data_IF_730116595177
#
_entry.id   IF_730116595177
#
_cell.length_a   1.000
_cell.length_b   1.000
_cell.length_c   1.000
_cell.angle_alpha   90.00
_cell.angle_beta   90.00
_cell.angle_gamma   90.00
#
_symmetry.space_group_name_H-M   'P 1'
#
loop_
_entity.id
_entity.type
_entity.pdbx_description
1 polymer ?
#
# COMPACT_ATOMS: atom_id res chain seq x y z
N UNK A 1 35.71 -2.45 -12.27
CA UNK A 1 35.97 -3.55 -11.48
C UNK A 1 34.80 -4.50 -11.80
N UNK A 2 34.49 -5.94 -12.33
CA UNK A 2 33.06 -6.41 -12.10
C UNK A 2 31.88 -6.65 -10.80
N UNK A 3 31.15 -6.50 -11.32
CA UNK A 3 30.17 -6.86 -10.41
C UNK A 3 28.95 -7.89 -10.81
N UNK A 4 28.32 -8.76 -10.17
CA UNK A 4 27.39 -9.39 -11.02
C UNK A 4 26.26 -10.17 -9.81
N UNK A 5 25.30 -10.16 -10.49
CA UNK A 5 23.88 -10.47 -9.96
C UNK A 5 23.19 -11.39 -10.37
N UNK A 6 21.90 -11.85 -9.83
CA UNK A 6 21.20 -12.93 -10.41
C UNK A 6 19.94 -11.41 -11.06
N UNK A 7 19.62 -12.32 -12.78
CA UNK A 7 18.70 -11.87 -13.63
C UNK A 7 17.98 -11.91 -13.68
N UNK A 8 16.63 -10.47 -14.14
CA UNK A 8 15.31 -9.95 -13.64
C UNK A 8 15.88 -9.34 -12.26
N UNK A 9 16.64 -8.12 -12.40
CA UNK A 9 16.77 -7.21 -11.39
C UNK A 9 15.38 -6.20 -10.78
N UNK A 10 15.26 -6.01 -9.61
CA UNK A 10 14.14 -5.45 -9.00
C UNK A 10 14.56 -4.25 -8.64
N UNK A 11 14.61 -3.73 -7.00
CA UNK A 11 15.08 -2.17 -7.42
C UNK A 11 16.52 -2.59 -6.31
N UNK A 12 16.91 -2.98 -5.42
CA UNK A 12 18.01 -3.40 -4.58
C UNK A 12 19.34 -3.54 -5.89
N UNK A 13 18.58 -4.35 -6.64
CA UNK A 13 19.74 -5.05 -8.39
C UNK A 13 19.41 -3.71 -9.40
N UNK A 14 19.42 -2.75 -8.76
CA UNK A 14 19.09 -1.53 -9.68
C UNK A 14 19.93 -0.97 -8.98
N UNK A 15 19.30 -0.23 -7.92
CA UNK A 15 19.83 0.40 -6.93
C UNK A 15 21.61 0.62 -6.66
N UNK A 16 21.79 -0.47 -6.28
CA UNK A 16 23.36 -1.17 -6.20
C UNK A 16 24.21 -0.91 -7.39
N UNK A 17 24.05 -1.27 -8.34
CA UNK A 17 24.65 -0.57 -9.51
C UNK A 17 25.03 0.84 -9.91
N UNK A 18 23.49 1.54 -9.28
CA UNK A 18 23.28 2.87 -9.85
C UNK A 18 24.44 3.49 -8.79
N UNK A 19 24.55 3.26 -6.78
CA UNK A 19 25.16 3.18 -6.10
C UNK A 19 26.59 3.02 -6.22
N UNK A 20 27.23 2.17 -6.98
CA UNK A 20 28.74 1.56 -6.97
C UNK A 20 29.00 2.66 -8.45
N UNK A 21 28.54 2.38 -9.71
CA UNK A 21 28.42 3.40 -10.64
C UNK A 21 28.97 4.88 -10.53
N UNK A 22 28.35 5.31 -9.21
CA UNK A 22 28.20 7.23 -8.87
C UNK A 22 29.06 6.92 -7.86
N UNK A 23 29.61 6.47 -6.59
CA UNK A 23 29.94 6.88 -5.61
C UNK A 23 31.01 5.51 -5.55
N UNK A 24 31.20 4.56 -6.35
CA UNK A 24 32.46 3.29 -6.16
C UNK A 24 33.47 3.43 -6.54
N UNK A 25 32.97 3.23 -8.11
CA UNK A 25 34.10 2.60 -9.24
C UNK A 25 32.95 3.18 -10.28
N UNK A 26 33.43 4.21 -11.32
CA UNK A 26 32.60 4.69 -12.55
C UNK A 26 32.67 4.01 -13.34
N UNK A 27 33.74 2.88 -13.14
CA UNK A 27 33.63 1.88 -14.42
C UNK A 27 33.64 0.66 -14.47
N UNK A 28 32.71 0.65 -13.02
CA UNK A 28 32.36 -0.44 -12.84
C UNK A 28 31.33 -1.43 -14.19
N UNK A 29 31.71 -2.71 -14.19
CA UNK A 29 30.69 -3.61 -15.24
C UNK A 29 29.43 -4.37 -14.37
N UNK A 30 28.30 -4.17 -14.87
CA UNK A 30 27.22 -5.03 -14.10
C UNK A 30 27.06 -6.14 -14.63
N UNK A 31 26.80 -7.30 -14.38
CA UNK A 31 26.87 -8.42 -15.01
C UNK A 31 25.44 -9.39 -14.22
N UNK A 32 24.42 -10.02 -15.15
CA UNK A 32 23.23 -10.63 -14.79
C UNK A 32 23.25 -11.74 -15.40
N UNK A 33 22.78 -13.02 -14.54
CA UNK A 33 22.94 -14.18 -15.29
C UNK A 33 21.81 -15.10 -14.33
N UNK A 34 21.56 -16.21 -14.66
CA UNK A 34 20.47 -17.32 -13.78
C UNK A 34 20.97 -16.86 -12.41
N UNK A 35 20.54 -17.42 -11.39
CA UNK A 35 20.71 -17.43 -10.01
C UNK A 35 21.64 -18.40 -9.48
N UNK A 36 21.47 -19.74 -10.86
CA UNK A 36 22.05 -20.85 -10.16
C UNK A 36 23.46 -20.43 -10.69
N UNK A 37 23.99 -19.72 -11.35
CA UNK A 37 25.06 -19.70 -12.06
C UNK A 37 26.27 -18.41 -11.95
N UNK A 38 25.33 -17.75 -10.65
CA UNK A 38 25.57 -16.67 -9.82
C UNK A 38 27.46 -16.63 -9.64
N UNK A 39 27.59 -17.17 -8.55
CA UNK A 39 28.43 -17.87 -7.74
C UNK A 39 29.93 -18.40 -8.80
N UNK A 40 29.15 -19.48 -9.72
CA UNK A 40 30.27 -20.02 -10.28
C UNK A 40 30.88 -18.79 -11.43
N UNK A 41 29.95 -18.03 -12.32
CA UNK A 41 30.42 -17.18 -13.26
C UNK A 41 31.36 -15.77 -12.14
N UNK A 42 30.96 -15.28 -11.35
CA UNK A 42 31.23 -14.83 -10.06
C UNK A 42 33.26 -14.85 -10.02
N UNK A 43 33.13 -16.55 -10.05
CA UNK A 43 34.82 -16.91 -9.88
C UNK A 43 35.63 -16.90 -11.19
N UNK A 44 34.75 -17.36 -12.51
CA UNK A 44 34.98 -17.20 -13.61
C UNK A 44 35.83 -16.05 -14.61
N UNK A 45 34.92 -15.14 -13.79
CA UNK A 45 35.10 -13.74 -14.30
C UNK A 45 35.86 -12.39 -13.18
N UNK A 46 36.18 -13.16 -12.05
CA UNK A 46 36.90 -12.22 -10.94
C UNK A 46 35.95 -11.10 -11.08
N UNK A 47 34.65 -11.31 -10.62
CA UNK A 47 33.75 -10.57 -10.20
C UNK A 47 32.71 -10.63 -9.11
N UNK A 48 32.37 -9.28 -8.63
CA UNK A 48 31.97 -9.76 -6.67
C UNK A 48 30.50 -9.63 -7.08
N UNK A 49 30.13 -11.12 -6.49
CA UNK A 49 28.80 -11.05 -6.47
C UNK A 49 28.04 -10.16 -4.99
N UNK A 50 26.82 -10.02 -5.57
CA UNK A 50 26.04 -9.18 -4.77
C UNK A 50 24.67 -9.30 -4.69
N UNK A 51 23.96 -9.55 -3.39
CA UNK A 51 22.60 -8.99 -3.52
C UNK A 51 22.45 -10.71 -3.33
N UNK A 52 22.72 -11.58 -2.92
CA UNK A 52 22.71 -12.91 -2.74
C UNK A 52 22.89 -13.42 -1.39
N UNK A 53 22.19 -14.95 -0.81
CA UNK A 53 22.65 -15.28 0.57
C UNK A 53 24.23 -15.80 0.60
N UNK A 54 24.74 -15.16 1.56
CA UNK A 54 26.11 -16.06 1.88
C UNK A 54 27.37 -15.26 1.47
N UNK A 55 27.01 -14.34 0.37
CA UNK A 55 28.09 -13.59 -0.30
C UNK A 55 28.35 -11.67 0.59
N UNK A 56 29.47 -11.84 0.51
CA UNK A 56 29.56 -10.08 1.26
C UNK A 56 28.78 -9.02 0.91
N UNK A 57 28.10 -8.91 0.07
CA UNK A 57 27.54 -7.24 -0.43
C UNK A 57 26.07 -8.25 -0.39
N UNK A 58 25.39 -8.00 0.56
CA UNK A 58 24.18 -8.67 1.21
C UNK A 58 23.36 -8.20 1.80
N UNK A 59 22.40 -8.33 2.00
CA UNK A 59 21.31 -7.73 3.15
C UNK A 59 21.39 -8.46 4.81
N UNK A 60 21.58 -7.46 5.59
CA UNK A 60 22.33 -7.46 6.82
C UNK A 60 21.38 -7.09 8.12
N UNK A 61 20.02 -8.08 8.78
CA UNK A 61 19.09 -7.65 9.31
C UNK A 61 17.83 -6.96 8.65
N UNK A 62 17.51 -5.66 8.99
CA UNK A 62 16.46 -4.86 7.95
C UNK A 62 17.39 -3.93 6.94
N UNK A 63 18.43 -4.09 6.78
CA UNK A 63 19.44 -3.33 6.31
C UNK A 63 19.35 -4.10 4.33
N UNK A 64 19.24 -3.65 3.65
CA UNK A 64 19.29 -4.31 1.99
C UNK A 64 21.07 -4.21 1.36
N UNK A 65 21.47 -4.39 0.55
CA UNK A 65 22.86 -4.77 0.60
C UNK A 65 23.00 -3.04 -0.49
N UNK A 66 22.07 -1.94 -0.76
CA UNK A 66 22.31 -0.52 -0.59
C UNK A 66 22.91 0.04 0.53
N UNK A 67 22.10 -0.44 1.83
CA UNK A 67 22.73 -0.06 2.97
C UNK A 67 24.12 -0.50 3.06
N UNK A 68 24.38 -1.55 3.17
CA UNK A 68 25.97 -2.16 3.02
C UNK A 68 27.03 -1.77 2.50
N UNK A 69 26.63 -1.40 1.37
CA UNK A 69 27.62 -0.66 -0.26
C UNK A 69 27.62 0.79 0.96
N UNK A 70 27.06 1.38 1.30
CA UNK A 70 26.94 2.84 1.83
C UNK A 70 28.34 2.93 3.22
N UNK A 71 27.63 1.92 4.16
CA UNK A 71 28.61 1.56 5.19
C UNK A 71 30.15 0.87 4.47
N UNK A 72 30.63 -0.31 3.47
CA UNK A 72 31.08 -0.39 3.49
C UNK A 72 32.52 0.33 2.76
N UNK A 73 31.89 1.40 1.86
CA UNK A 73 32.64 2.36 1.50
C UNK A 73 32.79 3.48 2.15
N UNK A 74 32.10 3.73 3.46
CA UNK A 74 32.18 5.08 3.69
C UNK A 74 31.38 6.15 2.91
N UNK A 75 30.54 6.00 2.54
CA UNK A 75 29.74 7.06 1.86
C UNK A 75 28.96 7.66 2.38
N UNK A 76 29.57 9.23 2.77
CA UNK A 76 29.33 10.19 3.74
C UNK A 76 27.64 11.62 3.24
N UNK A 77 27.56 10.99 1.97
CA UNK A 77 26.80 12.07 1.25
C UNK A 77 25.09 11.78 1.82
N UNK A 78 24.49 12.86 3.09
CA UNK A 78 23.32 12.77 3.20
C UNK A 78 22.43 12.24 2.33
N UNK A 79 22.38 12.29 1.64
CA UNK A 79 21.22 12.20 0.44
C UNK A 79 21.30 11.12 0.26
N UNK A 80 22.20 10.06 0.31
CA UNK A 80 22.36 8.75 -0.08
C UNK A 80 21.59 8.16 1.44
N UNK A 81 22.05 8.25 2.59
CA UNK A 81 21.12 8.13 3.74
C UNK A 81 19.28 8.14 3.66
N UNK A 82 19.15 9.61 2.33
CA UNK A 82 17.46 9.28 2.37
C UNK A 82 17.18 8.55 1.57
N UNK A 83 18.06 8.18 0.90
CA UNK A 83 18.06 7.36 -0.61
C UNK A 83 17.77 5.74 -0.08
N UNK A 84 18.98 5.17 0.64
CA UNK A 84 18.55 3.99 1.70
C UNK A 84 17.67 3.65 2.33
N UNK A 85 17.13 5.00 2.78
CA UNK A 85 15.44 4.10 3.92
C UNK A 85 14.61 4.40 2.47
N UNK A 86 14.20 4.77 1.05
CA UNK A 86 13.90 4.25 0.15
C UNK A 86 13.81 3.55 -0.32
N UNK A 87 15.00 3.15 -0.74
CA UNK A 87 15.37 1.57 -0.93
C UNK A 87 14.85 0.64 -0.32
N UNK A 88 15.34 0.39 0.86
CA UNK A 88 15.05 -0.43 1.85
C UNK A 88 13.27 -0.87 2.08
N UNK A 89 12.81 0.62 1.94
CA UNK A 89 11.38 0.63 2.23
C UNK A 89 10.69 -0.36 0.99
N UNK A 90 11.07 0.01 -0.38
CA UNK A 90 10.67 -0.28 -1.36
C UNK A 90 11.03 -2.06 -1.56
N UNK A 91 12.52 -2.44 -1.73
CA UNK A 91 12.60 -3.68 -1.70
C UNK A 91 12.74 -4.75 -0.28
N UNK A 92 11.73 -4.20 0.71
CA UNK A 92 11.53 -5.42 1.80
C UNK A 92 10.20 -5.07 2.19
N UNK A 93 9.36 -4.62 1.27
CA UNK A 93 7.76 -4.33 1.13
C UNK A 93 7.13 -3.94 2.80
N UNK A 94 8.06 -2.61 3.09
CA UNK A 94 7.75 -1.78 4.23
C UNK A 94 7.75 -0.43 3.37
N UNK A 95 6.43 0.01 2.80
CA UNK A 95 5.81 1.02 2.21
C UNK A 95 6.10 2.41 3.15
N UNK A 96 5.94 1.60 4.82
CA UNK A 96 5.49 3.03 5.93
C UNK A 96 6.73 3.22 5.91
N UNK A 97 8.12 3.18 5.61
CA UNK A 97 9.37 3.79 6.43
C UNK A 97 10.05 5.05 5.50
N UNK A 98 9.17 5.13 4.35
CA UNK A 98 9.09 6.30 2.96
C UNK A 98 7.53 6.48 2.68
N UNK A 99 7.77 7.70 2.61
CA UNK A 99 6.22 7.82 1.29
C UNK A 99 6.23 7.64 -0.26
N UNK A 100 7.92 7.61 -0.27
CA UNK A 100 8.46 7.67 -1.72
C UNK A 100 8.32 5.84 -2.32
N UNK A 101 8.77 4.71 -0.71
CA UNK A 101 8.66 3.53 -1.31
C UNK A 101 7.88 2.98 -1.87
N UNK A 102 6.35 3.20 -2.09
CA UNK A 102 5.89 2.23 -2.54
C UNK A 102 5.04 2.71 -3.89
N UNK A 103 5.87 3.99 -4.44
CA UNK A 103 6.23 4.89 -5.72
C UNK A 103 7.09 4.31 -6.67
N UNK A 104 8.53 3.93 -5.55
CA UNK A 104 9.76 3.41 -5.99
C UNK A 104 9.74 1.65 -6.48
N UNK A 105 8.68 1.02 -5.96
CA UNK A 105 8.07 -0.38 -6.07
C UNK A 105 7.64 -0.41 -7.32
N UNK A 106 6.58 -0.14 -7.06
CA UNK A 106 5.49 0.26 -8.29
C UNK A 106 6.12 0.49 -9.83
N UNK A 107 7.10 1.52 -9.92
CA UNK A 107 7.89 2.07 -10.89
C UNK A 107 8.76 0.70 -11.47
N UNK A 108 9.24 0.20 -10.51
CA UNK A 108 11.05 -1.00 -10.69
C UNK A 108 9.98 -1.83 -10.83
N UNK A 109 8.84 -2.40 -10.53
CA UNK A 109 7.52 -3.65 -10.82
C UNK A 109 7.61 -3.29 -12.23
N UNK A 110 6.76 -2.25 -12.42
CA UNK A 110 6.62 -2.12 -14.08
C UNK A 110 7.17 -1.94 -15.13
N UNK A 111 8.69 -1.75 -14.75
CA UNK A 111 10.05 -1.79 -15.50
C UNK A 111 9.82 -2.91 -15.71
N UNK A 112 10.61 -3.29 -14.80
CA UNK A 112 10.75 -4.88 -14.67
C UNK A 112 9.49 -6.25 -15.95
N UNK A 113 8.74 -5.34 -15.30
CA UNK A 113 7.64 -6.09 -16.21
C UNK A 113 7.59 -6.00 -17.84
N UNK A 114 8.13 -4.80 -18.35
CA UNK A 114 7.60 -4.26 -19.75
C UNK A 114 9.02 -4.82 -20.53
N UNK A 115 10.21 -4.48 -19.63
CA UNK A 115 11.51 -4.77 -20.17
C UNK A 115 12.06 -5.88 -20.06
N UNK A 116 12.66 -7.09 -20.85
CA UNK A 116 13.23 -8.28 -20.64
C UNK A 116 14.23 -8.16 -20.55
N UNK A 117 14.80 -7.37 -21.33
CA UNK A 117 16.76 -7.52 -21.64
C UNK A 117 16.75 -6.47 -20.13
N UNK A 118 17.93 -7.42 -19.26
CA UNK A 118 18.40 -6.82 -18.27
C UNK A 118 19.63 -5.66 -18.19
N UNK A 119 20.16 -5.46 -19.12
CA UNK A 119 21.09 -4.38 -19.32
C UNK A 119 20.04 -3.13 -19.72
N UNK A 120 19.27 -3.57 -20.52
CA UNK A 120 18.58 -2.22 -21.09
C UNK A 120 17.78 -1.51 -19.17
N UNK A 121 17.09 -2.76 -19.02
CA UNK A 121 16.18 -2.22 -18.14
C UNK A 121 17.35 -1.60 -16.58
N UNK A 122 18.35 -2.31 -16.79
CA UNK A 122 19.50 -1.08 -15.85
C UNK A 122 19.78 0.17 -16.51
N UNK A 123 20.09 0.01 -17.14
CA UNK A 123 20.02 1.48 -18.28
C UNK A 123 19.11 2.93 -17.97
N UNK A 124 17.57 2.14 -17.82
CA UNK A 124 16.68 2.95 -17.64
C UNK A 124 16.57 2.94 -15.87
N UNK A 125 16.64 2.35 -15.56
CA UNK A 125 16.34 2.29 -13.68
C UNK A 125 17.28 3.22 -12.97
N UNK A 126 18.64 3.57 -13.81
CA UNK A 126 19.67 4.17 -13.26
C UNK A 126 19.44 5.96 -13.37
N UNK A 127 18.46 6.01 -14.61
CA UNK A 127 17.73 7.00 -14.64
C UNK A 127 16.76 7.78 -12.95
N UNK A 128 15.95 6.60 -12.48
CA UNK A 128 14.84 6.59 -11.47
C UNK A 128 15.89 7.23 -10.41
N UNK A 129 16.86 6.53 -10.51
CA UNK A 129 18.00 6.66 -9.25
C UNK A 129 18.57 7.72 -9.28
N UNK A 130 19.05 8.27 -10.75
CA UNK A 130 19.41 9.88 -10.54
C UNK A 130 18.49 10.79 -10.46
N UNK A 131 17.41 10.91 -10.74
CA UNK A 131 16.26 11.55 -10.08
C UNK A 131 15.33 11.67 -9.03
N UNK A 132 15.73 10.40 -7.97
CA UNK A 132 15.29 10.57 -6.76
C UNK A 132 16.92 10.94 -6.16
N UNK A 133 18.37 11.00 -5.98
CA UNK A 133 19.15 11.44 -5.92
C UNK A 133 19.03 13.03 -5.61
N UNK A 134 18.77 13.35 -7.20
CA UNK A 134 18.66 14.76 -7.02
C UNK A 134 17.84 15.53 -6.54
N UNK A 135 16.31 14.76 -6.15
CA UNK A 135 15.56 15.47 -4.88
C UNK A 135 15.83 15.33 -3.74
N UNK A 136 16.69 14.25 -3.24
CA UNK A 136 16.93 13.66 -2.16
C UNK A 136 18.17 14.99 -1.75
N UNK A 137 18.99 15.16 -2.95
CA UNK A 137 20.08 16.33 -2.38
C UNK A 137 19.39 17.71 -2.45
N UNK A 138 19.04 18.00 -3.18
CA UNK A 138 18.38 19.35 -3.63
C UNK A 138 17.33 19.87 -3.58
N UNK A 139 16.17 18.89 -3.57
CA UNK A 139 14.26 19.45 -3.59
C UNK A 139 13.26 18.66 -2.68
N UNK A 140 14.31 18.17 -1.72
CA UNK A 140 13.47 17.91 -0.59
C UNK A 140 12.56 19.00 -0.03
N UNK A 141 12.33 20.25 0.12
CA UNK A 141 11.99 21.37 0.43
C UNK A 141 11.64 21.58 -0.24
N UNK A 142 11.42 21.76 -1.51
CA UNK A 142 10.25 22.34 -2.34
C UNK A 142 8.65 21.70 -2.54
N UNK A 143 8.01 22.42 -2.57
CA UNK A 143 6.18 22.43 -2.37
C UNK A 143 6.25 21.93 -3.71
N UNK A 144 5.32 21.22 -4.41
CA UNK A 144 4.55 21.44 -5.30
C UNK A 144 3.55 22.30 -5.85
N UNK A 145 2.74 22.29 -4.28
CA UNK A 145 1.60 23.60 -4.25
C UNK A 145 2.15 25.36 -4.34
N UNK A 146 2.35 24.96 -5.43
CA UNK A 146 3.00 26.85 -5.14
C UNK A 146 1.75 28.10 -4.93
N UNK A 147 0.27 27.69 -4.34
CA UNK A 147 -0.54 28.53 -3.71
C UNK A 147 -0.62 28.81 -2.44
N UNK A 148 -0.68 29.87 -1.59
CA UNK A 148 -0.50 29.93 -0.45
C UNK A 148 -1.85 29.36 0.27
N UNK A 149 -3.57 29.07 -0.23
CA UNK A 149 -4.87 28.54 -0.26
C UNK A 149 -4.36 27.06 0.10
N UNK A 150 -3.65 26.12 -0.94
CA UNK A 150 -3.39 25.38 -1.00
C UNK A 150 -2.88 24.41 0.34
N UNK A 151 -1.86 25.40 0.91
CA UNK A 151 -1.14 24.94 1.89
C UNK A 151 -2.14 25.14 2.75
N UNK A 152 -2.67 26.18 2.92
CA UNK A 152 -3.99 26.55 4.36
C UNK A 152 -4.68 25.58 4.30
N UNK A 153 -5.59 24.69 3.40
CA UNK A 153 -6.04 23.58 3.02
C UNK A 153 -5.72 22.29 3.37
N UNK A 154 -4.13 21.89 2.82
CA UNK A 154 -3.42 20.72 3.32
C UNK A 154 -3.39 20.74 4.92
N UNK A 155 -3.15 22.28 5.81
CA UNK A 155 -2.34 22.46 6.78
C UNK A 155 -3.61 22.24 7.96
N UNK A 156 -5.08 22.66 7.52
CA UNK A 156 -6.43 22.33 8.12
C UNK A 156 -7.11 21.10 8.05
N UNK A 157 -6.64 20.22 6.85
CA UNK A 157 -7.06 18.83 6.29
C UNK A 157 -6.12 18.06 7.66
N UNK A 158 -4.75 18.30 7.73
CA UNK A 158 -3.87 17.79 8.53
C UNK A 158 -3.73 18.00 10.35
N UNK A 159 -4.95 19.22 10.18
CA UNK A 159 -5.55 19.14 11.70
C UNK A 159 -6.47 18.84 11.90
N UNK A 160 -7.62 18.59 11.21
CA UNK A 160 -8.65 17.60 11.10
C UNK A 160 -8.27 16.49 11.09
N UNK A 161 -7.76 15.73 10.45
CA UNK A 161 -7.37 14.36 11.12
C UNK A 161 -6.36 14.05 12.12
N UNK A 162 -5.06 15.03 12.30
CA UNK A 162 -4.88 14.80 13.42
C UNK A 162 -5.95 15.09 14.69
N UNK A 163 -6.88 15.60 14.62
CA UNK A 163 -7.81 15.92 15.72
C UNK A 163 -9.08 14.88 15.41
N UNK A 164 -9.03 13.63 14.85
CA UNK A 164 -9.72 12.72 14.64
C UNK A 164 -8.87 11.61 14.91
N UNK A 165 -7.61 11.64 14.93
CA UNK A 165 -6.53 10.62 15.80
C UNK A 165 -6.56 10.72 17.04
N UNK A 166 -7.37 10.53 17.71
CA UNK A 166 -7.41 9.40 19.32
C UNK A 166 -7.00 8.02 18.25
N UNK A 167 -5.84 7.53 19.21
CA UNK A 167 -5.72 6.48 18.77
C UNK A 167 -7.32 5.38 18.38
N UNK A 168 -7.69 4.91 18.05
CA UNK A 168 -8.87 3.98 17.94
C UNK A 168 -8.45 3.01 18.77
N UNK A 169 -9.29 2.95 19.84
CA UNK A 169 -9.03 1.84 20.46
C UNK A 169 -9.19 0.49 19.97
N UNK A 170 -8.22 -0.52 20.58
CA UNK A 170 -8.31 -2.22 19.73
C UNK A 170 -9.22 -2.57 19.51
N UNK A 171 -10.52 -2.32 20.90
CA UNK A 171 -12.23 -2.75 20.29
C UNK A 171 -12.43 -2.37 19.10
N UNK A 172 -12.04 -1.07 18.79
CA UNK A 172 -12.96 -0.34 17.41
C UNK A 172 -12.57 -0.75 16.32
N UNK A 173 -10.88 -1.30 15.84
CA UNK A 173 -10.26 -2.39 15.12
C UNK A 173 -11.21 -3.42 14.54
N UNK A 174 -11.16 -4.09 15.85
CA UNK A 174 -11.26 -5.64 16.16
C UNK A 174 -13.35 -5.49 15.67
N UNK A 175 -13.93 -4.70 16.19
CA UNK A 175 -14.98 -4.30 15.75
C UNK A 175 -15.45 -3.98 14.27
N UNK A 176 -14.80 -3.59 13.09
CA UNK A 176 -14.61 -3.08 12.15
C UNK A 176 -14.38 -4.78 11.08
N UNK A 177 -13.73 -4.98 11.93
CA UNK A 177 -13.51 -6.54 11.07
C UNK A 177 -14.36 -7.84 11.65
N UNK A 178 -15.08 -7.82 12.52
CA UNK A 178 -16.51 -8.56 12.84
C UNK A 178 -17.73 -7.96 12.07
N UNK A 179 -17.48 -6.44 11.85
CA UNK A 179 -18.67 -5.95 11.38
C UNK A 179 -18.68 -6.35 9.53
N UNK A 180 -17.37 -6.27 9.09
CA UNK A 180 -17.16 -6.63 7.52
C UNK A 180 -17.36 -8.13 7.42
N UNK A 181 -17.05 -8.89 8.46
CA UNK A 181 -17.17 -10.89 8.44
C UNK A 181 -18.91 -10.62 8.50
N UNK A 182 -19.59 -9.93 8.91
CA UNK A 182 -20.96 -9.92 9.29
C UNK A 182 -21.43 -9.83 7.82
N UNK A 183 -21.41 -8.27 7.33
CA UNK A 183 -22.11 -8.71 6.25
C UNK A 183 -21.38 -9.20 4.66
N UNK A 184 -20.37 -10.15 4.89
CA UNK A 184 -19.62 -10.88 4.26
C UNK A 184 -20.15 -12.34 3.85
N UNK A 185 -20.80 -12.91 5.29
CA UNK A 185 -21.12 -14.09 5.70
C UNK A 185 -22.73 -14.11 5.80
N UNK A 186 -23.89 -12.48 5.96
CA UNK A 186 -24.90 -12.79 6.21
C UNK A 186 -25.49 -13.15 7.67
N UNK A 187 -24.43 -12.69 8.62
CA UNK A 187 -24.51 -13.49 10.02
C UNK A 187 -25.44 -12.01 10.31
N UNK A 188 -26.39 -12.19 11.27
CA UNK A 188 -27.37 -10.97 12.52
C UNK A 188 -26.61 -11.24 13.84
N UNK A 189 -25.17 -10.56 14.13
CA UNK A 189 -24.80 -10.96 15.53
C UNK A 189 -25.25 -8.75 16.03
N UNK A 190 -26.60 -9.55 17.14
CA UNK A 190 -26.35 -8.44 18.26
C UNK A 190 -25.24 -7.53 18.50
N UNK A 191 -25.73 -6.21 18.51
CA UNK A 191 -24.28 -5.35 19.76
C UNK A 191 -24.16 -5.89 21.18
N UNK A 192 -24.92 -6.72 21.97
CA UNK A 192 -24.73 -7.94 22.92
C UNK A 192 -23.85 -8.64 22.74
N UNK A 193 -23.76 -9.37 21.38
CA UNK A 193 -22.62 -10.56 21.37
C UNK A 193 -21.37 -10.54 20.92
N UNK A 194 -21.51 -9.07 20.13
CA UNK A 194 -20.16 -8.58 19.61
C UNK A 194 -19.23 -7.59 20.83
N UNK A 195 -20.55 -7.25 21.91
CA UNK A 195 -19.13 -6.53 22.75
C UNK A 195 -18.72 -7.87 23.48
N UNK A 196 -19.69 -9.15 24.07
CA UNK A 196 -19.55 -10.24 24.62
C UNK A 196 -17.89 -11.28 23.89
N UNK A 197 -17.69 -10.75 22.46
CA UNK A 197 -16.74 -11.12 21.85
C UNK A 197 -15.15 -10.77 21.70
N UNK A 198 -15.43 -8.99 22.13
CA UNK A 198 -14.98 -7.95 22.31
C UNK A 198 -14.57 -7.69 23.40
N UNK A 199 -15.02 -8.11 24.72
CA UNK A 199 -15.03 -8.02 26.17
C UNK A 199 -15.22 -6.65 26.79
N UNK A 200 -15.87 -6.13 25.88
CA UNK A 200 -16.29 -4.69 26.06
C UNK A 200 -17.56 -4.66 26.90
N UNK A 201 -18.13 -3.70 27.65
CA UNK A 201 -19.43 -3.40 27.73
C UNK A 201 -20.37 -3.09 27.14
N UNK A 202 -21.86 -3.93 26.59
CA UNK A 202 -22.51 -3.56 25.63
C UNK A 202 -22.85 -1.69 25.96
N UNK A 203 -22.66 -1.58 26.75
CA UNK A 203 -23.58 0.20 27.24
C UNK A 203 -22.46 1.35 27.35
N UNK A 204 -21.04 0.72 27.26
CA UNK A 204 -19.84 1.62 26.64
C UNK A 204 -19.68 1.32 25.18
N UNK A 205 -20.06 0.41 24.10
CA UNK A 205 -19.60 0.41 22.80
C UNK A 205 -20.56 1.12 21.97
N UNK A 206 -22.21 0.93 22.86
CA UNK A 206 -23.26 1.89 22.59
C UNK A 206 -22.87 3.30 22.31
N UNK A 207 -21.96 3.95 23.34
CA UNK A 207 -21.60 5.11 23.57
C UNK A 207 -20.86 5.86 22.72
N UNK A 208 -19.92 4.99 22.79
CA UNK A 208 -18.58 5.15 22.13
C UNK A 208 -18.52 5.20 20.45
N UNK A 209 -19.46 4.04 20.40
CA UNK A 209 -19.71 3.32 18.55
C UNK A 209 -19.13 4.77 17.94
N UNK A 210 -20.76 5.66 17.72
CA UNK A 210 -20.12 6.87 16.52
C UNK A 210 -19.34 7.84 16.68
N UNK A 211 -18.47 8.11 17.72
CA UNK A 211 -17.17 8.46 17.91
C UNK A 211 -16.15 7.79 16.85
N UNK A 212 -16.35 6.42 16.26
CA UNK A 212 -15.41 5.78 15.47
C UNK A 212 -16.19 5.65 14.35
N UNK A 213 -17.48 5.52 13.71
CA UNK A 213 -18.15 5.14 13.14
C UNK A 213 -18.99 5.96 12.09
N UNK A 214 -18.45 6.76 11.56
CA UNK A 214 -19.25 7.93 10.82
C UNK A 214 -20.27 8.77 11.56
N UNK A 215 -20.27 8.90 12.61
CA UNK A 215 -21.30 9.68 13.61
C UNK A 215 -22.76 8.82 13.79
N UNK A 216 -23.12 7.85 13.06
CA UNK A 216 -23.58 6.74 13.10
C UNK A 216 -24.49 6.13 14.57
N UNK A 217 -25.49 5.82 14.79
CA UNK A 217 -25.99 4.62 15.83
C UNK A 217 -25.20 2.96 14.92
N UNK A 218 -24.71 2.20 15.80
CA UNK A 218 -24.17 0.78 15.57
C UNK A 218 -25.43 -0.24 14.44
N UNK A 219 -26.60 0.22 14.36
CA UNK A 219 -28.13 -0.35 13.57
C UNK A 219 -27.77 0.09 12.19
N UNK A 220 -27.77 1.96 12.76
CA UNK A 220 -27.33 3.09 11.26
C UNK A 220 -26.22 1.99 10.44
N UNK A 221 -25.22 1.91 10.82
CA UNK A 221 -23.86 2.24 10.55
C UNK A 221 -24.09 0.62 9.52
N UNK A 222 -24.99 -0.70 10.61
CA UNK A 222 -25.19 -1.75 9.57
C UNK A 222 -26.22 -1.57 8.22
N UNK A 223 -26.96 -0.64 8.40
CA UNK A 223 -28.00 -0.76 7.83
C UNK A 223 -27.44 -0.51 6.31
N UNK A 224 -26.51 1.00 6.70
CA UNK A 224 -25.44 1.65 5.39
C UNK A 224 -24.89 0.70 4.71
N UNK A 225 -24.23 -0.07 5.69
CA UNK A 225 -23.19 -1.48 4.97
C UNK A 225 -23.82 -2.16 4.18
N UNK A 226 -25.24 -2.94 4.59
CA UNK A 226 -26.20 -3.70 4.08
C UNK A 226 -26.50 -3.01 2.48
N UNK A 227 -26.90 -1.82 2.43
CA UNK A 227 -27.33 -1.29 1.48
C UNK A 227 -26.13 -0.70 0.66
N UNK A 228 -24.90 -0.71 0.92
CA UNK A 228 -23.58 -0.58 0.07
C UNK A 228 -23.51 -1.98 -0.90
N UNK A 229 -23.25 -3.29 -0.42
CA UNK A 229 -23.53 -4.56 -0.47
C UNK A 229 -24.84 -4.80 -1.70
N UNK A 230 -25.94 -4.32 -1.16
CA UNK A 230 -26.86 -4.46 -2.02
C UNK A 230 -26.90 -3.19 -3.44
N UNK A 231 -26.20 -2.32 -3.59
CA UNK A 231 -26.18 -1.34 -4.60
C UNK A 231 -24.97 -2.46 -5.30
N UNK A 232 -23.96 -2.76 -4.61
CA UNK A 232 -23.10 -3.81 -5.75
C UNK A 232 -24.16 -5.09 -6.12
N UNK A 233 -24.94 -5.95 -5.27
CA UNK A 233 -25.26 -6.85 -6.33
C UNK A 233 -26.77 -6.01 -7.37
N UNK A 234 -27.41 -5.18 -7.07
CA UNK A 234 -28.24 -4.83 -7.95
C UNK A 234 -27.52 -4.56 -9.20
N UNK A 235 -26.56 -4.25 -9.08
CA UNK A 235 -25.60 -4.48 -10.90
C UNK A 235 -25.03 -5.31 -11.35
N UNK A 236 -25.05 -6.47 -10.63
CA UNK A 236 -24.81 -7.72 -11.50
C UNK A 236 -26.05 -8.38 -11.79
N UNK A 237 -27.11 -7.70 -12.01
CA UNK A 237 -29.00 -8.20 -12.77
C UNK A 237 -29.57 -9.65 -12.74
N UNK A 238 -28.57 -10.76 -11.92
CA UNK A 238 -28.95 -11.79 -11.93
C UNK A 238 -29.31 -12.25 -10.92
N UNK A 239 -29.70 -11.01 -9.52
CA UNK A 239 -30.63 -11.38 -8.35
C UNK A 239 -32.11 -10.48 -8.54
N UNK A 240 -33.46 -10.98 -7.95
CA UNK A 240 -34.76 -10.50 -8.10
C UNK A 240 -33.69 -9.55 -6.29
N UNK A 241 -35.32 -8.77 -5.99
CA UNK A 241 -35.19 -7.97 -4.97
C UNK A 241 -35.46 -8.57 -4.04
N UNK A 242 -35.65 -9.51 -3.79
CA UNK A 242 -36.19 -10.59 -2.49
C UNK A 242 -34.72 -11.56 -2.48
N UNK A 243 -34.37 -11.72 -2.91
CA UNK A 243 -33.01 -12.52 -2.85
C UNK A 243 -31.60 -11.49 -2.77
N UNK A 244 -31.91 -9.96 -3.06
CA UNK A 244 -30.66 -8.71 -2.56
C UNK A 244 -31.59 -8.71 -1.37
N UNK A 245 -32.40 -8.73 -0.95
CA UNK A 245 -33.34 -8.30 0.44
C UNK A 245 -32.59 -9.55 1.65
N UNK A 246 -32.45 -10.56 1.39
CA UNK A 246 -32.27 -12.08 1.80
C UNK A 246 -30.26 -11.93 1.83
N UNK A 247 -29.70 -11.84 0.96
CA UNK A 247 -28.07 -11.73 0.55
C UNK A 247 -27.84 -10.91 1.42
N UNK A 248 -28.34 -9.47 2.06
CA UNK A 248 -27.74 -8.30 2.99
C UNK A 248 -28.26 -8.54 3.66
N UNK A 249 -29.16 -9.01 4.53
CA UNK A 249 -29.58 -9.55 5.95
C UNK A 249 -30.77 -8.57 6.19
N UNK A 250 -31.51 -8.41 5.27
CA UNK A 250 -32.80 -7.40 5.29
C UNK A 250 -33.86 -8.67 5.74
N UNK A 251 -34.81 -8.44 7.03
CA UNK A 251 -35.99 -9.40 7.01
C UNK A 251 -36.72 -9.86 6.06
N UNK A 252 -37.44 -8.55 5.00
CA UNK A 252 -37.59 -8.80 4.08
C UNK A 252 -37.25 -7.77 3.18
N UNK A 253 -38.18 -7.83 1.76
CA UNK A 253 -37.72 -7.03 0.64
C UNK A 253 -38.56 -6.13 1.23
N UNK A 254 -39.80 -5.53 1.86
CA UNK A 254 -40.53 -4.47 2.03
C UNK A 254 -39.69 -3.38 2.81
N UNK A 255 -39.01 -4.04 3.68
CA UNK A 255 -38.03 -3.13 5.04
C UNK A 255 -36.81 -2.90 4.00
N UNK A 256 -36.05 -4.39 3.37
CA UNK A 256 -34.97 -3.24 2.45
C UNK A 256 -35.05 -2.44 1.76
N UNK A 257 -36.21 -2.68 1.29
CA UNK A 257 -36.71 -1.25 -0.23
C UNK A 257 -36.84 0.58 0.47
N UNK A 258 -37.22 0.54 1.10
CA UNK A 258 -37.71 1.52 2.67
C UNK A 258 -36.11 1.91 2.56
N UNK A 259 -35.56 1.33 3.53
CA UNK A 259 -34.06 1.74 3.76
C UNK A 259 -33.04 1.89 2.76
N UNK A 260 -32.88 1.48 1.69
CA UNK A 260 -32.58 1.64 0.60
C UNK A 260 -32.90 2.86 -0.09
N UNK A 261 -34.46 3.68 -0.14
CA UNK A 261 -34.89 4.46 -0.42
C UNK A 261 -34.74 5.10 0.24
N UNK A 262 -34.66 5.18 1.60
CA UNK A 262 -34.15 6.42 2.65
C UNK A 262 -32.49 6.61 2.57
N UNK A 263 -31.74 5.67 1.90
CA UNK A 263 -30.19 5.90 2.06
C UNK A 263 -30.12 6.65 0.54
N UNK A 264 -30.55 6.12 -0.40
CA UNK A 264 -30.29 6.48 -1.51
C UNK A 264 -30.81 7.08 -2.34
N UNK A 265 -32.26 7.83 -1.83
CA UNK A 265 -33.06 9.13 -2.60
C UNK A 265 -33.81 8.65 -3.29
N UNK A 266 -33.77 6.62 -4.19
CA UNK A 266 -34.05 6.24 -5.05
C UNK A 266 -34.77 4.38 -4.28
N UNK A 267 -35.74 4.09 -5.34
CA UNK A 267 -36.67 2.77 -4.87
C UNK A 267 -35.43 1.82 -5.61
N UNK A 268 -34.80 0.38 -4.92
CA UNK A 268 -34.06 -0.56 -5.64
C UNK A 268 -34.10 -0.30 -7.17
N UNK A 269 -35.59 -0.89 -7.39
CA UNK A 269 -36.13 -0.82 -8.63
C UNK A 269 -36.26 0.20 -9.36
N UNK A 270 -35.98 1.24 -9.42
CA UNK A 270 -35.42 2.73 -10.11
C UNK A 270 -34.17 2.95 -10.31
N UNK A 271 -33.39 2.63 -9.13
CA UNK A 271 -31.68 2.40 -9.06
C UNK A 271 -31.33 1.13 -10.50
N UNK A 272 -31.63 0.00 -10.35
CA UNK A 272 -31.63 -1.00 -11.61
C UNK A 272 -31.98 -0.59 -12.78
N UNK A 273 -33.04 0.57 -13.00
CA UNK A 273 -33.39 0.76 -14.41
C UNK A 273 -32.77 2.00 -14.77
N UNK A 274 -32.18 2.59 -13.79
CA UNK A 274 -30.89 3.69 -14.28
C UNK A 274 -29.30 3.40 -14.73
N UNK A 275 -29.04 2.01 -14.29
CA UNK A 275 -27.87 1.60 -14.62
C UNK A 275 -28.02 0.92 -15.56
N UNK A 276 -29.22 0.23 -15.67
CA UNK A 276 -29.48 -0.71 -17.45
C UNK A 276 -29.44 -0.15 -18.71
N UNK A 277 -29.21 1.48 -18.43
CA UNK A 277 -29.63 2.26 -19.32
C UNK A 277 -28.21 2.71 -20.21
N UNK A 278 -27.36 2.59 -19.62
CA UNK A 278 -25.99 2.73 -20.66
C UNK A 278 -25.22 1.52 -21.17
#
# INVERSE_FOLDING_TARGET
>A
MRWITRERPKIDRIACPWLIKRFVDEDAEIIYVPFEEVIKKAAELDAVPFDLPGVEYTHYGDQCTFDFIIQKHKLNDPALNVLAVIVRGADTDRHDIASQASGLWAISAGLSYNIKDDQQLLEKGMLIYDALYSWAKYLQNEKHTQGPIENMLLDVYKKFLKQKSGKAPAWAQELKEIIQDQIDTNLALSLKEISHSLNVHPSYLSREFSKYFDDLSFGDYIRKLRIEKAIVLLNDSKHSLAEIAYLTGFSDQSHFARIFKKTTGQSPLSYRKSQGKK
#
